data_IF_394581521838
#
_entry.id   IF_394581521838
#
_cell.length_a   1.000
_cell.length_b   1.000
_cell.length_c   1.000
_cell.angle_alpha   90.00
_cell.angle_beta   90.00
_cell.angle_gamma   90.00
#
_symmetry.space_group_name_H-M   'P 1'
#
loop_
_entity.id
_entity.type
_entity.pdbx_description
1 polymer ?
#
# COMPACT_ATOMS: atom_id res chain seq x y z
N UNK A 1 85.36 -76.35 -12.53
CA UNK A 1 84.76 -77.46 -11.80
C UNK A 1 83.30 -77.83 -11.51
N UNK A 2 82.73 -79.06 -11.78
CA UNK A 2 81.75 -79.23 -11.60
C UNK A 2 80.20 -79.22 -12.27
N UNK A 3 80.29 -79.66 -13.22
CA UNK A 3 78.63 -80.33 -14.25
C UNK A 3 77.52 -80.61 -13.81
N UNK A 4 76.57 -80.63 -14.13
CA UNK A 4 75.65 -81.73 -14.44
C UNK A 4 74.28 -81.22 -13.19
N UNK A 5 73.00 -81.24 -13.71
CA UNK A 5 72.11 -82.29 -14.92
C UNK A 5 70.73 -81.34 -14.48
N UNK A 6 70.10 -80.84 -15.50
CA UNK A 6 68.91 -81.83 -16.21
C UNK A 6 67.78 -82.06 -15.25
N UNK A 7 66.39 -81.86 -15.85
CA UNK A 7 64.85 -82.04 -15.82
C UNK A 7 64.25 -81.17 -15.19
N UNK A 8 63.25 -80.21 -15.62
CA UNK A 8 61.85 -80.50 -16.75
C UNK A 8 60.96 -80.37 -15.74
N UNK A 9 60.45 -79.50 -16.01
CA UNK A 9 58.39 -79.56 -16.02
C UNK A 9 57.53 -78.74 -16.69
N UNK A 10 56.51 -79.01 -17.40
CA UNK A 10 55.80 -77.79 -17.96
C UNK A 10 55.11 -76.61 -17.03
N UNK A 11 55.19 -75.78 -17.59
CA UNK A 11 54.54 -74.67 -16.95
C UNK A 11 53.35 -74.06 -17.76
N UNK A 12 52.34 -74.20 -17.53
CA UNK A 12 50.98 -73.40 -18.67
C UNK A 12 50.86 -71.86 -18.14
N UNK A 13 51.41 -71.12 -19.55
CA UNK A 13 50.91 -69.47 -19.19
C UNK A 13 49.53 -69.39 -19.89
N UNK A 14 48.94 -69.28 -18.61
CA UNK A 14 47.16 -68.75 -18.79
C UNK A 14 47.74 -67.04 -19.15
N UNK A 15 47.29 -67.01 -19.97
CA UNK A 15 46.63 -65.56 -20.80
C UNK A 15 45.58 -64.91 -19.86
N UNK A 16 45.90 -64.34 -18.88
CA UNK A 16 44.63 -63.44 -17.92
C UNK A 16 44.41 -62.08 -18.43
N UNK A 17 43.37 -62.31 -18.93
CA UNK A 17 42.37 -61.21 -19.67
C UNK A 17 41.38 -60.63 -18.63
N UNK A 18 41.75 -59.26 -18.53
CA UNK A 18 40.75 -58.45 -17.83
C UNK A 18 39.59 -58.16 -18.00
N UNK A 19 38.58 -59.36 -17.97
CA UNK A 19 37.12 -58.26 -18.28
C UNK A 19 36.75 -57.98 -17.09
N UNK A 20 36.51 -56.40 -17.51
CA UNK A 20 36.10 -55.53 -16.16
C UNK A 20 34.22 -56.09 -16.50
N UNK A 21 33.93 -56.50 -15.34
CA UNK A 21 32.10 -57.08 -15.21
C UNK A 21 31.54 -55.68 -15.12
N UNK A 22 31.08 -55.54 -16.07
CA UNK A 22 29.78 -54.19 -15.94
C UNK A 22 28.71 -54.95 -15.41
N UNK A 23 27.82 -54.17 -14.14
CA UNK A 23 27.35 -53.79 -13.38
C UNK A 23 25.95 -53.95 -14.29
N UNK A 24 24.76 -54.28 -14.08
CA UNK A 24 23.36 -54.68 -14.86
C UNK A 24 22.68 -53.27 -14.08
N UNK A 25 22.59 -52.12 -14.45
CA UNK A 25 21.94 -51.22 -13.89
C UNK A 25 20.83 -51.20 -14.45
N UNK A 26 19.86 -51.76 -13.97
CA UNK A 26 18.33 -51.92 -14.26
C UNK A 26 17.55 -50.39 -13.70
N UNK A 27 17.82 -49.77 -14.02
CA UNK A 27 17.07 -48.22 -14.39
C UNK A 27 15.86 -48.82 -14.74
N UNK A 28 14.84 -48.68 -13.56
CA UNK A 28 13.19 -48.56 -13.48
C UNK A 28 12.94 -47.21 -14.17
N UNK A 29 12.26 -47.03 -15.26
CA UNK A 29 11.94 -45.88 -15.88
C UNK A 29 10.74 -45.39 -15.17
N UNK A 30 11.40 -44.64 -13.72
CA UNK A 30 10.23 -43.57 -13.35
C UNK A 30 9.68 -42.51 -14.29
N UNK A 31 8.50 -42.72 -14.94
CA UNK A 31 8.21 -41.92 -15.52
C UNK A 31 7.84 -40.10 -14.82
N UNK A 32 8.62 -39.65 -15.29
CA UNK A 32 9.23 -38.07 -14.85
C UNK A 32 7.64 -37.25 -15.04
N UNK A 33 7.04 -36.93 -14.65
CA UNK A 33 5.46 -36.24 -14.69
C UNK A 33 6.20 -34.56 -15.07
N UNK A 34 6.35 -34.59 -15.98
CA UNK A 34 6.57 -32.98 -16.36
C UNK A 34 6.15 -31.81 -16.03
N UNK A 35 6.66 -30.92 -15.38
CA UNK A 35 6.25 -29.74 -14.98
C UNK A 35 5.01 -29.21 -16.42
N UNK A 36 4.11 -28.45 -15.98
CA UNK A 36 3.30 -27.81 -16.76
C UNK A 36 3.95 -26.74 -17.58
N UNK A 37 4.12 -26.06 -18.67
CA UNK A 37 4.80 -24.75 -19.16
C UNK A 37 4.03 -23.65 -18.21
N UNK A 38 5.50 -23.19 -18.02
CA UNK A 38 4.38 -21.90 -16.69
C UNK A 38 3.45 -20.76 -17.59
N UNK A 39 4.06 -20.57 -19.04
CA UNK A 39 2.89 -20.07 -19.93
C UNK A 39 1.38 -20.31 -19.36
N UNK A 40 1.38 -22.44 -19.54
CA UNK A 40 -0.04 -22.66 -19.46
C UNK A 40 -0.69 -22.36 -18.02
N UNK A 41 0.07 -22.46 -17.27
CA UNK A 41 -0.50 -21.97 -15.83
C UNK A 41 -1.18 -20.60 -15.66
N UNK A 42 -0.30 -19.61 -16.43
CA UNK A 42 -0.85 -17.97 -16.14
C UNK A 42 -1.61 -18.41 -17.21
N UNK A 43 -1.70 -18.38 -18.56
CA UNK A 43 -3.35 -18.54 -19.07
C UNK A 43 -4.38 -18.95 -18.33
N UNK A 44 -4.28 -19.87 -17.97
CA UNK A 44 -5.32 -20.41 -16.96
C UNK A 44 -5.86 -19.23 -15.96
N UNK A 45 -4.99 -18.53 -15.11
CA UNK A 45 -5.26 -18.17 -14.00
C UNK A 45 -5.94 -16.64 -14.55
N UNK A 46 -5.63 -16.06 -15.45
CA UNK A 46 -6.18 -14.50 -16.32
C UNK A 46 -7.22 -15.28 -17.12
N UNK A 47 -7.36 -16.37 -17.22
CA UNK A 47 -8.87 -17.15 -18.19
C UNK A 47 -9.91 -17.17 -16.78
N UNK A 48 -9.36 -17.74 -15.59
CA UNK A 48 -10.59 -17.50 -14.61
C UNK A 48 -9.75 -16.52 -13.35
N UNK A 49 -10.73 -15.30 -13.40
CA UNK A 49 -9.55 -14.27 -12.54
C UNK A 49 -10.07 -14.74 -10.80
N UNK A 50 -11.22 -15.13 -11.09
CA UNK A 50 -12.07 -15.36 -9.32
C UNK A 50 -11.10 -16.27 -8.32
N UNK A 51 -9.97 -17.21 -9.51
CA UNK A 51 -9.09 -18.08 -8.68
C UNK A 51 -8.13 -17.29 -8.46
N UNK A 52 -7.75 -16.25 -8.73
CA UNK A 52 -6.06 -15.76 -8.26
C UNK A 52 -6.22 -14.73 -7.27
N UNK A 53 -5.45 -15.77 -6.35
CA UNK A 53 -5.35 -15.11 -4.87
C UNK A 53 -3.54 -14.98 -4.79
N UNK A 54 -3.31 -14.43 -3.49
CA UNK A 54 -1.48 -13.62 -3.32
C UNK A 54 -0.31 -14.91 -3.52
N UNK A 55 -1.53 -15.81 -3.35
CA UNK A 55 0.42 -17.27 -3.43
C UNK A 55 0.31 -17.15 -5.11
N UNK A 56 -0.90 -17.47 -5.60
CA UNK A 56 -0.52 -16.88 -7.47
C UNK A 56 0.57 -16.13 -7.71
N UNK A 57 -0.32 -14.81 -7.59
CA UNK A 57 0.84 -13.48 -7.74
C UNK A 57 2.47 -13.65 -7.30
N UNK A 58 2.13 -14.06 -5.95
CA UNK A 58 3.47 -14.26 -5.43
C UNK A 58 4.57 -15.33 -6.36
N UNK A 59 4.19 -16.09 -6.56
CA UNK A 59 5.02 -17.53 -6.90
C UNK A 59 4.96 -16.82 -8.50
N UNK A 60 4.14 -16.46 -9.38
CA UNK A 60 4.46 -15.76 -10.78
C UNK A 60 4.93 -14.06 -10.81
N UNK A 61 5.01 -13.23 -10.25
CA UNK A 61 5.36 -12.52 -10.15
C UNK A 61 6.20 -11.77 -9.11
N UNK A 62 5.98 -11.82 -7.84
CA UNK A 62 6.84 -10.95 -6.62
C UNK A 62 8.05 -11.66 -6.80
N UNK A 63 8.14 -13.54 -6.31
CA UNK A 63 8.78 -13.69 -6.27
C UNK A 63 10.00 -13.80 -6.97
N UNK A 64 9.54 -13.89 -8.07
CA UNK A 64 11.04 -13.99 -9.84
C UNK A 64 11.41 -12.51 -10.02
N UNK A 65 10.45 -11.28 -9.63
CA UNK A 65 10.73 -9.91 -10.27
C UNK A 65 10.98 -8.57 -9.17
N UNK A 66 10.27 -8.88 -7.96
CA UNK A 66 9.82 -8.08 -7.00
C UNK A 66 10.62 -8.18 -5.70
N UNK A 67 11.19 -9.40 -5.26
CA UNK A 67 11.42 -9.52 -3.77
C UNK A 67 12.73 -9.64 -3.70
N UNK A 68 13.45 -9.57 -4.67
CA UNK A 68 14.76 -9.05 -4.80
C UNK A 68 14.99 -7.31 -4.15
N UNK A 69 14.01 -6.66 -4.16
CA UNK A 69 14.11 -4.91 -3.61
C UNK A 69 12.90 -4.82 -2.91
N UNK A 70 11.67 -5.81 -2.85
CA UNK A 70 10.65 -5.04 -1.74
C UNK A 70 10.25 -6.02 -1.04
N UNK A 71 10.78 -6.46 -0.37
CA UNK A 71 10.52 -7.32 1.18
C UNK A 71 10.84 -7.31 2.28
N UNK A 72 10.72 -7.97 3.53
CA UNK A 72 10.76 -7.00 4.55
C UNK A 72 12.06 -6.61 5.16
N UNK A 73 13.25 -7.59 4.40
CA UNK A 73 14.30 -6.94 4.98
C UNK A 73 15.34 -5.76 3.92
N UNK A 74 14.41 -5.24 2.92
CA UNK A 74 15.12 -4.05 2.13
C UNK A 74 13.67 -4.07 1.47
N UNK A 75 12.85 -2.86 1.70
CA UNK A 75 12.07 -2.03 1.57
C UNK A 75 12.04 -0.70 0.64
N UNK A 76 12.87 -1.22 -0.58
CA UNK A 76 12.99 0.37 -1.42
C UNK A 76 11.73 1.12 -1.91
N UNK A 77 11.79 2.30 -1.50
CA UNK A 77 10.68 3.21 -1.97
C UNK A 77 9.65 3.34 -0.48
N UNK A 78 10.03 2.06 0.37
CA UNK A 78 9.16 1.94 1.43
C UNK A 78 8.18 0.57 0.93
N UNK A 79 8.42 0.00 -0.08
CA UNK A 79 7.30 -1.15 -0.91
C UNK A 79 7.75 -2.14 -0.16
N UNK A 80 6.34 -3.41 0.31
CA UNK A 80 7.32 -4.80 0.82
C UNK A 80 6.01 -5.72 0.24
N UNK A 81 6.36 -6.45 -0.49
CA UNK A 81 6.22 -7.26 -1.42
C UNK A 81 5.93 -8.70 -0.74
N UNK A 82 6.30 -9.04 0.40
CA UNK A 82 6.76 -10.56 0.67
C UNK A 82 5.72 -11.62 1.60
N UNK A 83 5.08 -10.21 2.49
CA UNK A 83 3.88 -10.59 2.91
C UNK A 83 2.19 -10.23 2.41
N UNK A 84 1.53 -10.39 2.23
CA UNK A 84 -0.07 -10.65 2.02
C UNK A 84 -0.19 -8.96 3.09
N UNK A 85 -0.33 -9.10 4.09
CA UNK A 85 -0.46 -7.38 4.91
C UNK A 85 0.30 -6.48 4.43
N UNK A 86 1.55 -6.20 4.10
CA UNK A 86 2.51 -5.53 4.04
C UNK A 86 1.88 -5.06 2.44
N UNK A 87 1.56 -5.64 1.52
CA UNK A 87 1.06 -5.32 0.04
C UNK A 87 0.30 -3.79 0.20
N UNK A 88 -0.98 -3.64 1.83
CA UNK A 88 -1.58 -2.83 1.76
C UNK A 88 -0.85 -1.33 2.12
N UNK A 89 -0.03 -1.68 2.49
CA UNK A 89 1.23 -0.36 3.04
C UNK A 89 0.93 1.04 1.89
N UNK A 90 1.43 1.76 2.35
CA UNK A 90 1.95 3.22 1.34
C UNK A 90 3.29 3.57 0.96
N UNK A 91 2.90 3.93 -0.06
CA UNK A 91 4.42 4.67 -0.46
C UNK A 91 4.35 5.99 -1.06
N UNK A 92 4.85 6.93 -0.07
CA UNK A 92 4.33 8.44 -0.30
C UNK A 92 3.08 8.53 0.36
N UNK A 93 2.20 9.37 -1.01
CA UNK A 93 0.86 9.24 -0.48
C UNK A 93 -0.35 8.41 -1.15
N UNK A 94 0.48 7.03 -1.65
CA UNK A 94 -0.59 6.35 -2.34
C UNK A 94 -0.48 4.83 -2.07
N UNK A 95 -1.85 4.27 -1.58
CA UNK A 95 -1.35 3.03 -1.40
C UNK A 95 -0.74 2.30 -2.39
N UNK A 96 -0.40 1.19 -2.08
CA UNK A 96 0.94 0.44 -2.77
C UNK A 96 -0.22 -0.95 -3.68
N UNK A 97 -1.44 -1.29 -3.03
CA UNK A 97 -2.42 -1.80 -3.50
C UNK A 97 -3.82 -1.50 -3.01
N UNK A 98 -4.52 -1.00 -4.09
CA UNK A 98 -5.97 -0.62 -3.49
C UNK A 98 -7.02 -1.96 -4.17
N UNK A 99 -7.31 -2.76 -3.11
CA UNK A 99 -8.33 -4.01 -3.58
C UNK A 99 -9.51 -3.04 -4.22
N UNK A 100 -9.86 -3.92 -5.23
CA UNK A 100 -10.86 -3.48 -6.91
C UNK A 100 -10.39 -1.98 -7.38
N UNK A 101 -9.43 -1.62 -7.03
CA UNK A 101 -8.81 -0.67 -8.06
C UNK A 101 -7.61 -0.98 -8.60
N UNK A 102 -6.96 -1.42 -9.83
CA UNK A 102 -5.86 -1.55 -9.54
C UNK A 102 -5.37 -0.03 -10.59
N UNK A 103 -6.03 0.33 -11.17
CA UNK A 103 -5.75 1.70 -11.85
C UNK A 103 -5.26 3.15 -11.01
N UNK A 104 -5.99 2.80 -9.41
CA UNK A 104 -5.69 3.70 -8.50
C UNK A 104 -4.47 3.40 -7.47
N UNK A 105 -3.90 1.82 -7.90
CA UNK A 105 -2.97 1.33 -6.97
C UNK A 105 -1.40 1.41 -7.44
N UNK A 106 -0.55 1.71 -6.95
CA UNK A 106 0.79 2.02 -6.85
C UNK A 106 1.75 0.74 -7.58
N UNK A 107 0.88 0.16 -7.15
CA UNK A 107 1.98 -1.27 -7.83
C UNK A 107 1.59 -1.63 -9.16
N UNK A 108 0.50 -1.36 -9.55
CA UNK A 108 -0.19 -1.55 -10.93
C UNK A 108 0.22 -0.41 -11.68
N UNK A 109 0.42 0.73 -11.30
CA UNK A 109 0.46 1.65 -12.05
C UNK A 109 2.28 1.92 -12.50
N UNK A 110 2.72 1.69 -11.64
CA UNK A 110 3.97 1.73 -12.06
C UNK A 110 4.56 -0.15 -12.80
N UNK A 111 3.96 -0.98 -13.04
CA UNK A 111 3.97 -1.96 -13.97
C UNK A 111 3.80 -1.80 -15.38
N UNK A 112 2.67 -0.52 -15.69
CA UNK A 112 2.28 -0.05 -17.03
C UNK A 112 3.24 1.21 -17.35
N UNK A 113 4.25 1.65 -16.52
CA UNK A 113 4.73 2.91 -17.09
C UNK A 113 5.74 2.41 -18.31
N UNK A 114 6.37 2.91 -19.16
CA UNK A 114 7.12 2.48 -19.99
C UNK A 114 8.57 2.14 -19.81
N UNK A 115 8.66 3.71 -19.16
CA UNK A 115 10.60 3.29 -18.61
C UNK A 115 10.20 4.77 -17.86
N UNK A 116 11.67 4.83 -17.31
CA UNK A 116 11.90 5.93 -16.48
C UNK A 116 12.03 6.02 -14.73
N UNK A 117 12.23 6.44 -13.67
CA UNK A 117 12.59 5.64 -12.41
C UNK A 117 11.61 5.52 -11.53
N UNK A 118 10.59 5.54 -12.17
CA UNK A 118 8.82 5.03 -11.63
C UNK A 118 8.50 3.76 -12.16
N UNK A 119 9.07 3.29 -13.55
CA UNK A 119 8.66 1.69 -14.33
C UNK A 119 9.50 0.67 -13.30
N UNK A 120 8.41 -0.04 -13.01
CA UNK A 120 9.24 -1.61 -12.33
C UNK A 120 8.65 -2.81 -12.90
N UNK A 121 9.82 -3.76 -13.24
CA UNK A 121 10.98 -3.72 -12.45
C UNK A 121 11.81 -3.13 -13.22
N UNK A 122 13.39 -2.20 -12.45
CA UNK A 122 13.84 -1.35 -13.15
C UNK A 122 14.56 -2.01 -14.85
N UNK A 123 14.14 -1.27 -16.09
CA UNK A 123 14.73 -1.81 -17.05
C UNK A 123 15.80 -2.77 -17.14
N UNK A 124 16.64 -2.46 -16.51
CA UNK A 124 18.08 -3.57 -16.08
C UNK A 124 17.80 -4.97 -15.37
N UNK A 125 16.09 -5.35 -15.06
CA UNK A 125 16.20 -6.37 -14.49
C UNK A 125 14.88 -6.88 -15.54
N UNK A 126 14.98 -8.38 -15.20
CA UNK A 126 14.00 -9.16 -16.04
C UNK A 126 12.65 -8.40 -15.97
N UNK A 127 12.06 -8.06 -16.92
CA UNK A 127 10.76 -7.43 -17.18
C UNK A 127 9.36 -8.82 -17.13
N UNK A 128 8.05 -8.06 -16.98
CA UNK A 128 7.29 -8.92 -16.96
C UNK A 128 6.64 -9.04 -18.00
N UNK A 129 6.01 -10.41 -18.25
CA UNK A 129 5.18 -10.46 -19.70
C UNK A 129 4.04 -10.27 -19.67
N UNK A 130 2.92 -9.94 -20.44
CA UNK A 130 1.35 -8.75 -20.46
C UNK A 130 0.78 -10.04 -19.31
N UNK A 131 0.81 -11.17 -19.62
CA UNK A 131 -0.02 -12.30 -18.82
C UNK A 131 0.20 -12.13 -17.29
N UNK A 132 1.50 -11.61 -17.16
CA UNK A 132 2.04 -11.22 -15.31
C UNK A 132 1.71 -10.33 -15.17
N UNK A 133 1.71 -9.10 -15.86
CA UNK A 133 0.97 -7.67 -15.80
C UNK A 133 -0.34 -8.04 -15.53
N UNK A 134 -1.50 -8.79 -16.02
CA UNK A 134 -2.34 -8.74 -16.23
C UNK A 134 -3.07 -9.59 -15.24
N UNK A 135 -1.68 -10.99 -14.60
CA UNK A 135 -2.62 -11.60 -13.37
C UNK A 135 -2.07 -10.80 -12.43
N UNK A 136 -1.44 -9.60 -11.72
CA UNK A 136 -1.51 -8.69 -10.98
C UNK A 136 -2.99 -8.06 -11.23
N UNK A 137 -2.80 -7.32 -12.62
CA UNK A 137 -4.06 -6.23 -12.59
C UNK A 137 -5.77 -7.28 -11.80
N UNK A 138 -5.98 -8.58 -12.49
CA UNK A 138 -6.71 -9.14 -11.95
C UNK A 138 -6.89 -9.51 -10.37
N UNK A 139 -5.58 -9.65 -10.13
CA UNK A 139 -6.00 -10.25 -8.66
C UNK A 139 -6.62 -8.46 -8.03
N UNK A 140 -5.81 -7.28 -8.08
CA UNK A 140 -6.59 -6.34 -7.41
C UNK A 140 -7.77 -6.06 -7.53
N UNK A 141 -8.34 -6.12 -8.86
CA UNK A 141 -9.75 -6.02 -9.60
C UNK A 141 -10.44 -6.94 -8.41
N UNK A 142 -10.88 -8.13 -8.38
CA UNK A 142 -10.53 -9.07 -7.78
C UNK A 142 -10.61 -9.22 -6.33
N UNK A 143 -10.38 -7.86 -6.01
CA UNK A 143 -9.98 -7.59 -4.29
C UNK A 143 -8.97 -7.65 -3.98
N UNK A 144 -7.86 -8.30 -4.68
CA UNK A 144 -6.76 -8.46 -3.98
C UNK A 144 -6.66 -9.43 -2.80
N UNK A 145 -7.08 -10.88 -3.01
CA UNK A 145 -7.64 -11.76 -2.18
C UNK A 145 -6.59 -12.46 -1.45
N UNK A 146 -6.39 -13.26 -0.01
CA UNK A 146 -5.10 -13.55 0.34
C UNK A 146 -5.67 -15.15 -0.40
N UNK A 147 -6.67 -15.37 -0.55
CA UNK A 147 -6.87 -16.81 -0.63
C UNK A 147 -8.43 -16.87 -1.39
N UNK A 148 -8.52 -17.92 -2.53
CA UNK A 148 -9.57 -17.89 -3.55
C UNK A 148 -10.69 -17.79 -2.88
N UNK A 149 -11.39 -18.63 -1.68
CA UNK A 149 -12.44 -18.76 -1.67
C UNK A 149 -12.92 -17.16 -0.15
N UNK A 150 -11.93 -16.41 -0.63
CA UNK A 150 -12.11 -15.08 0.62
C UNK A 150 -12.99 -13.84 -0.23
N UNK A 151 -14.20 -14.24 0.89
CA UNK A 151 -15.15 -13.06 0.29
C UNK A 151 -14.89 -11.88 0.78
N UNK A 152 -14.21 -10.53 -0.15
CA UNK A 152 -13.80 -9.56 -0.18
C UNK A 152 -14.86 -8.80 -0.41
N UNK A 153 -15.36 -7.62 0.53
CA UNK A 153 -16.36 -6.61 -0.44
C UNK A 153 -15.40 -4.84 -0.61
N UNK A 154 -15.87 -4.33 -1.70
CA UNK A 154 -15.10 -3.11 -1.87
C UNK A 154 -15.41 -2.61 -0.99
N UNK A 155 -14.27 -1.40 -0.07
CA UNK A 155 -14.62 -0.75 0.88
C UNK A 155 -14.46 0.69 -0.13
N UNK A 156 -16.29 1.42 0.50
CA UNK A 156 -16.21 2.70 -0.30
C UNK A 156 -15.37 3.50 -0.24
N UNK A 157 -15.68 4.02 -2.06
CA UNK A 157 -14.31 5.05 -2.24
C UNK A 157 -14.52 6.18 -1.27
N UNK A 158 -13.69 6.87 -1.41
CA UNK A 158 -13.11 7.99 -0.54
C UNK A 158 -14.36 9.05 -1.01
N UNK A 159 -15.04 9.13 -2.05
CA UNK A 159 -15.95 9.88 -2.48
C UNK A 159 -17.55 9.59 -1.79
N UNK A 160 -17.64 7.96 -1.85
CA UNK A 160 -19.08 7.75 -1.39
C UNK A 160 -19.06 8.14 0.43
N UNK A 161 -17.78 7.86 0.96
CA UNK A 161 -17.63 7.69 2.15
C UNK A 161 -18.74 9.44 2.72
N UNK A 162 -17.26 10.37 1.80
CA UNK A 162 -17.53 11.86 1.83
C UNK A 162 -18.94 12.35 1.93
N UNK A 163 -19.93 11.73 0.90
CA UNK A 163 -21.35 12.20 0.70
C UNK A 163 -22.44 11.74 1.76
N UNK A 164 -21.82 10.80 2.71
CA UNK A 164 -22.67 10.42 3.94
C UNK A 164 -22.10 11.26 4.81
N UNK A 165 -21.02 12.13 4.88
CA UNK A 165 -20.95 13.20 5.68
C UNK A 165 -21.75 14.67 5.20
N UNK A 166 -21.79 14.75 4.06
CA UNK A 166 -22.19 15.82 3.77
C UNK A 166 -23.75 15.85 3.38
N UNK A 167 -24.38 14.93 3.76
CA UNK A 167 -25.98 14.71 3.82
C UNK A 167 -26.03 14.69 5.55
N UNK A 168 -25.28 14.69 6.28
CA UNK A 168 -25.45 14.60 7.61
C UNK A 168 -24.20 15.12 8.11
N UNK A 169 -24.02 16.90 7.90
CA UNK A 169 -23.09 17.48 8.29
C UNK A 169 -22.66 17.65 9.63
N UNK A 170 -23.95 17.44 10.69
CA UNK A 170 -23.89 17.65 12.15
C UNK A 170 -23.00 16.31 12.48
N UNK A 171 -22.80 15.20 12.09
CA UNK A 171 -22.36 14.21 12.06
C UNK A 171 -20.54 14.24 12.15
N UNK A 172 -20.08 15.18 11.39
CA UNK A 172 -18.41 15.38 11.24
C UNK A 172 -18.64 16.08 12.56
N UNK A 173 -17.11 15.50 13.12
CA UNK A 173 -16.44 15.22 14.55
C UNK A 173 -14.33 15.16 14.34
N UNK A 174 -14.00 15.36 15.03
CA UNK A 174 -12.55 15.49 15.47
C UNK A 174 -11.78 14.22 15.09
N UNK A 175 -12.70 12.89 14.92
CA UNK A 175 -12.31 11.64 14.88
C UNK A 175 -11.69 11.87 13.12
N UNK A 176 -12.84 12.58 12.51
CA UNK A 176 -12.92 12.17 11.28
C UNK A 176 -12.12 12.88 10.69
N UNK A 177 -12.14 14.38 10.86
CA UNK A 177 -11.21 15.23 10.58
C UNK A 177 -9.75 14.93 10.46
N UNK A 178 -9.53 14.29 11.67
CA UNK A 178 -8.15 13.87 11.82
C UNK A 178 -7.57 12.69 11.61
N UNK A 179 -8.87 11.61 11.25
CA UNK A 179 -8.18 10.53 10.18
C UNK A 179 -8.22 11.09 8.49
N UNK A 180 -9.01 12.28 8.41
CA UNK A 180 -9.08 12.38 6.75
C UNK A 180 -8.04 13.57 6.08
N UNK A 181 -7.96 14.56 7.32
CA UNK A 181 -6.76 15.44 6.69
C UNK A 181 -5.67 15.88 7.43
N UNK A 182 -5.73 15.38 9.23
CA UNK A 182 -4.32 16.05 9.92
C UNK A 182 -3.79 14.99 9.69
N UNK A 183 -4.02 13.85 9.90
CA UNK A 183 -2.38 12.58 9.84
C UNK A 183 -2.57 12.43 9.03
N UNK A 184 -3.10 12.50 7.52
CA UNK A 184 -2.43 12.08 5.96
C UNK A 184 -1.32 13.40 5.91
N UNK A 185 -1.61 15.05 5.89
CA UNK A 185 -1.58 15.91 5.38
C UNK A 185 -0.78 17.21 6.23
N UNK A 186 -1.22 16.69 7.84
CA UNK A 186 -0.62 17.77 8.70
C UNK A 186 0.72 17.33 9.46
N UNK A 187 -0.07 15.94 10.02
CA UNK A 187 0.72 15.88 11.15
C UNK A 187 2.33 15.10 11.14
N UNK A 188 3.21 14.94 10.00
CA UNK A 188 4.32 14.91 9.45
C UNK A 188 5.09 16.20 10.34
N UNK A 189 4.87 17.47 10.16
CA UNK A 189 5.18 18.62 10.45
C UNK A 189 4.92 19.36 11.83
N UNK A 190 3.01 19.12 11.92
CA UNK A 190 2.77 19.90 12.72
C UNK A 190 2.23 18.69 13.71
N UNK A 191 2.94 18.57 14.82
CA UNK A 191 3.17 17.53 15.93
C UNK A 191 4.10 18.14 17.11
N UNK A 192 3.87 17.58 18.24
CA UNK A 192 4.83 17.56 19.43
C UNK A 192 6.11 17.56 19.18
N UNK A 193 6.53 17.17 18.45
CA UNK A 193 8.15 16.44 18.27
C UNK A 193 9.04 17.21 16.89
N UNK A 194 7.75 17.17 15.95
CA UNK A 194 8.25 18.25 14.59
C UNK A 194 8.30 19.91 14.79
N UNK A 195 7.47 20.32 15.63
CA UNK A 195 7.39 21.62 15.74
C UNK A 195 8.51 22.28 16.43
N UNK A 196 9.97 21.99 15.25
CA UNK A 196 11.28 22.67 15.94
C UNK A 196 10.33 24.39 15.31
N UNK A 197 10.99 25.35 16.21
CA UNK A 197 11.62 26.26 16.08
C UNK A 197 12.15 26.94 14.77
N UNK A 198 11.64 27.63 13.82
CA UNK A 198 11.72 28.29 12.91
C UNK A 198 10.98 29.76 12.98
N UNK A 199 11.06 30.93 14.13
CA UNK A 199 10.19 31.81 13.78
C UNK A 199 10.33 32.28 12.23
N UNK A 200 8.99 32.86 12.03
CA UNK A 200 8.18 33.29 10.72
C UNK A 200 7.33 32.10 9.89
N UNK A 201 7.40 30.86 10.22
CA UNK A 201 6.30 30.10 9.55
C UNK A 201 4.95 29.98 10.11
N UNK A 202 4.00 29.82 9.38
CA UNK A 202 2.83 30.03 9.16
C UNK A 202 1.83 28.59 9.83
N UNK A 203 1.05 28.93 10.79
CA UNK A 203 0.87 28.05 12.06
C UNK A 203 2.25 27.35 12.85
N UNK A 204 3.04 28.22 12.74
CA UNK A 204 4.22 28.41 14.07
C UNK A 204 3.97 27.34 15.06
N UNK A 205 4.18 26.69 15.89
CA UNK A 205 4.16 25.56 17.02
C UNK A 205 2.57 25.09 17.23
N UNK A 206 1.72 24.94 15.90
CA UNK A 206 0.14 24.38 16.30
C UNK A 206 0.81 23.16 16.00
N UNK A 207 0.26 22.40 17.22
CA UNK A 207 0.04 21.16 16.94
C UNK A 207 -1.07 20.36 16.26
N UNK A 208 -1.29 19.62 15.56
CA UNK A 208 -2.46 18.86 15.24
C UNK A 208 -2.96 17.80 15.55
N UNK A 209 -1.97 17.04 16.31
CA UNK A 209 -1.99 15.83 16.75
C UNK A 209 -3.30 15.30 17.90
N UNK A 210 -3.77 16.38 18.56
CA UNK A 210 -5.11 16.61 19.49
C UNK A 210 -5.77 17.18 19.30
N UNK A 211 -7.05 17.29 19.91
CA UNK A 211 -7.99 17.88 20.09
C UNK A 211 -7.48 19.53 20.83
N UNK A 212 -7.38 18.97 21.73
CA UNK A 212 -7.17 20.02 22.98
C UNK A 212 -5.76 21.42 22.08
N UNK A 213 -4.81 20.83 21.55
CA UNK A 213 -4.15 21.48 20.95
C UNK A 213 -4.54 22.90 19.56
N UNK A 214 -5.88 22.08 19.50
CA UNK A 214 -6.41 22.74 18.16
C UNK A 214 -7.00 24.28 18.69
N UNK A 215 -7.42 24.29 20.28
CA UNK A 215 -7.59 25.50 20.87
C UNK A 215 -7.00 25.95 21.92
N UNK A 216 -5.91 25.72 21.61
CA UNK A 216 -4.51 26.26 23.17
C UNK A 216 -4.53 28.04 22.61
N UNK A 217 -4.67 28.09 24.54
CA UNK A 217 -4.83 29.48 24.99
C UNK A 217 -3.68 30.35 24.04
N UNK A 218 -2.68 29.87 23.43
CA UNK A 218 -1.54 30.79 23.12
C UNK A 218 -1.49 30.72 20.96
N UNK A 219 -2.55 29.62 20.83
CA UNK A 219 -2.12 29.65 19.61
C UNK A 219 -3.39 29.22 19.31
N UNK A 220 -4.73 29.32 19.34
CA UNK A 220 -6.05 28.94 18.44
C UNK A 220 -5.52 28.70 17.05
N UNK A 221 -6.06 27.75 16.48
CA UNK A 221 -6.08 27.34 15.06
C UNK A 221 -7.33 27.14 14.57
N UNK A 222 -8.18 26.67 15.22
CA UNK A 222 -9.52 26.82 14.53
C UNK A 222 -10.51 27.78 15.71
N UNK A 223 -11.69 28.21 15.31
CA UNK A 223 -12.22 28.97 15.88
C UNK A 223 -13.66 28.68 15.97
N UNK A 224 -14.28 28.06 16.93
CA UNK A 224 -15.38 26.94 16.62
C UNK A 224 -16.39 27.86 16.13
N UNK A 225 -17.61 27.54 15.18
CA UNK A 225 -18.53 27.97 14.37
C UNK A 225 -17.91 29.29 13.58
N UNK A 226 -16.80 29.48 13.42
CA UNK A 226 -16.22 30.61 12.23
C UNK A 226 -15.22 30.30 11.58
N UNK A 227 -15.46 29.53 10.43
CA UNK A 227 -14.34 28.99 9.52
C UNK A 227 -13.43 30.15 8.67
N UNK A 228 -13.92 31.31 9.38
CA UNK A 228 -13.24 32.77 8.28
C UNK A 228 -12.15 33.16 9.36
N UNK A 229 -12.21 33.07 10.47
CA UNK A 229 -11.41 33.56 11.55
C UNK A 229 -10.71 32.37 12.11
N UNK A 230 -10.95 30.95 11.48
CA UNK A 230 -9.92 29.90 11.81
C UNK A 230 -8.46 30.13 11.32
N UNK A 231 -7.55 30.29 11.37
CA UNK A 231 -6.37 30.70 10.85
C UNK A 231 -6.03 29.49 10.17
N UNK A 232 -6.24 27.93 10.62
CA UNK A 232 -6.41 26.99 9.89
C UNK A 232 -6.78 27.00 8.32
N UNK A 233 -8.26 27.18 8.78
CA UNK A 233 -8.54 27.33 7.28
C UNK A 233 -8.29 28.28 6.47
N UNK A 234 -8.57 29.41 6.81
CA UNK A 234 -7.46 30.94 6.21
C UNK A 234 -6.23 30.28 5.17
N UNK A 235 -5.11 29.76 5.98
CA UNK A 235 -3.86 28.85 5.26
C UNK A 235 -4.05 28.21 4.68
N UNK A 236 -5.08 26.72 4.52
CA UNK A 236 -4.66 25.59 3.81
C UNK A 236 -6.18 25.96 2.55
N UNK A 237 -7.10 26.62 2.89
CA UNK A 237 -7.96 26.79 2.20
C UNK A 237 -8.50 28.60 1.49
N UNK A 238 -8.28 29.04 2.13
CA UNK A 238 -8.46 30.66 1.33
C UNK A 238 -7.15 31.23 0.59
N UNK A 239 -6.36 31.05 1.70
CA UNK A 239 -5.16 31.48 0.57
C UNK A 239 -4.01 30.57 -0.13
N UNK A 240 -4.15 29.72 0.70
CA UNK A 240 -3.60 28.23 -0.31
C UNK A 240 -2.05 28.22 0.26
N UNK A 241 -1.59 28.72 1.51
CA UNK A 241 -0.31 29.03 1.63
C UNK A 241 0.54 27.94 2.22
N UNK A 242 -0.43 26.81 2.81
CA UNK A 242 -0.24 25.28 3.09
C UNK A 242 -1.02 24.46 2.90
N UNK A 243 -0.41 23.27 2.64
CA UNK A 243 1.22 22.93 2.38
C UNK A 243 1.61 23.91 1.53
N UNK A 244 3.22 23.83 1.85
CA UNK A 244 3.96 24.06 0.56
C UNK A 244 4.47 23.54 -0.58
N UNK A 245 3.46 24.48 -1.63
CA UNK A 245 3.43 23.79 -3.08
C UNK A 245 4.98 23.16 -3.70
N UNK A 246 5.89 24.33 -3.11
CA UNK A 246 7.29 24.84 -3.91
C UNK A 246 8.48 23.35 -3.35
N UNK A 247 7.82 23.08 -2.07
CA UNK A 247 8.64 21.75 -1.35
C UNK A 247 8.04 20.59 -1.48
N UNK A 248 6.99 20.19 -2.70
CA UNK A 248 6.03 19.21 -3.39
C UNK A 248 5.05 18.36 -2.40
N UNK A 249 4.91 19.24 -1.41
CA UNK A 249 3.13 19.29 -0.93
C UNK A 249 2.01 19.35 -1.92
N UNK A 250 1.10 18.25 -1.39
CA UNK A 250 -0.30 19.03 -2.28
C UNK A 250 -1.12 19.64 -1.48
N UNK A 251 -1.90 20.44 -2.41
CA UNK A 251 -3.02 20.66 -1.43
C UNK A 251 -4.25 19.83 -1.37
N UNK A 252 -5.28 20.53 -0.20
CA UNK A 252 -6.31 19.59 -0.09
C UNK A 252 -7.27 19.76 -1.02
N UNK A 253 -7.80 18.90 -1.42
CA UNK A 253 -9.11 18.45 -2.33
C UNK A 253 -10.58 19.44 -2.09
N UNK A 254 -10.94 19.33 -2.74
CA UNK A 254 -12.17 20.56 -2.71
C UNK A 254 -12.92 19.77 -1.88
N UNK A 255 -13.06 18.66 -1.60
CA UNK A 255 -14.14 17.74 -1.19
C UNK A 255 -13.74 18.07 0.33
N UNK A 256 -12.41 17.79 0.97
CA UNK A 256 -11.61 17.43 1.59
C UNK A 256 -11.80 18.98 2.59
N UNK A 257 -11.87 20.22 1.76
CA UNK A 257 -11.86 21.64 1.99
C UNK A 257 -13.41 22.05 2.62
N UNK A 258 -14.23 21.43 2.06
CA UNK A 258 -15.93 21.55 1.97
C UNK A 258 -15.67 20.40 3.47
N UNK A 259 -15.50 19.35 3.84
CA UNK A 259 -15.51 18.45 5.30
C UNK A 259 -14.95 19.30 6.37
N UNK A 260 -14.04 20.09 5.93
CA UNK A 260 -13.15 21.01 7.48
C UNK A 260 -14.17 21.98 7.14
N UNK A 261 -14.37 22.63 6.24
CA UNK A 261 -15.45 24.29 6.86
C UNK A 261 -16.67 23.71 6.97
N UNK A 262 -17.43 22.38 7.22
CA UNK A 262 -18.60 21.73 7.99
C UNK A 262 -18.29 21.31 9.04
N UNK A 263 -16.97 20.71 9.66
CA UNK A 263 -16.41 20.52 10.96
C UNK A 263 -16.71 22.18 11.87
N UNK A 264 -15.94 22.72 11.28
CA UNK A 264 -15.54 24.02 12.08
C UNK A 264 -16.78 24.78 12.02
N UNK A 265 -17.65 25.18 11.00
CA UNK A 265 -18.96 25.66 11.43
C UNK A 265 -19.73 25.03 12.16
N UNK A 266 -19.58 23.59 12.39
CA UNK A 266 -20.70 22.32 13.56
C UNK A 266 -19.98 22.58 14.58
N UNK A 267 -19.22 23.64 15.12
CA UNK A 267 -18.88 23.76 16.21
C UNK A 267 -17.15 23.18 16.63
N UNK A 268 -17.10 22.56 15.70
CA UNK A 268 -15.62 21.56 15.73
C UNK A 268 -15.66 20.85 17.23
N UNK A 269 -16.49 20.04 17.15
CA UNK A 269 -16.93 19.06 18.19
C UNK A 269 -15.93 17.75 17.98
N UNK A 270 -15.13 17.52 19.40
CA UNK A 270 -14.91 16.64 19.68
C UNK A 270 -15.07 14.42 19.17
N UNK A 271 -16.28 15.16 19.71
CA UNK A 271 -17.36 13.54 19.69
C UNK A 271 -18.68 13.91 19.42
N UNK A 272 -19.06 13.37 18.32
CA UNK A 272 -20.57 13.59 18.21
C UNK A 272 -21.60 12.32 18.87
N UNK A 273 -21.25 11.36 19.61
CA UNK A 273 -21.87 10.71 20.46
C UNK A 273 -21.83 11.19 21.88
N UNK A 274 -20.90 11.40 22.35
CA UNK A 274 -20.76 12.65 22.93
C UNK A 274 -21.80 13.57 23.57
N UNK A 275 -22.00 14.47 22.84
CA UNK A 275 -23.17 15.62 22.86
C UNK A 275 -24.44 14.71 22.61
N UNK A 276 -25.55 15.58 23.31
CA UNK A 276 -27.03 15.05 23.40
C UNK A 276 -27.56 15.49 22.02
N UNK A 277 -28.87 15.45 22.06
CA UNK A 277 -29.62 16.02 21.04
C UNK A 277 -29.77 17.39 21.25
N UNK A 278 -29.06 18.49 20.82
CA UNK A 278 -28.99 19.45 20.92
C UNK A 278 -29.50 20.17 19.92
N UNK A 279 -30.66 21.48 19.81
CA UNK A 279 -31.12 22.09 18.95
C UNK A 279 -30.57 22.52 17.46
N UNK A 280 -30.39 21.32 16.93
CA UNK A 280 -30.28 21.97 15.44
C UNK A 280 -30.67 23.12 14.72
N UNK A 281 -30.01 24.20 14.31
CA UNK A 281 -30.87 25.17 13.58
C UNK A 281 -30.89 25.23 12.46
N UNK A 282 -31.70 25.93 11.03
CA UNK A 282 -31.22 25.48 9.75
C UNK A 282 -30.02 26.74 9.51
N UNK A 283 -29.47 26.41 8.59
CA UNK A 283 -28.54 27.23 8.20
C UNK A 283 -28.80 28.27 7.70
N UNK A 284 -28.48 30.05 7.33
CA UNK A 284 -29.38 30.76 6.45
C UNK A 284 -28.25 30.83 5.32
N UNK A 285 -27.41 30.05 5.19
CA UNK A 285 -26.19 29.73 4.13
C UNK A 285 -26.64 28.43 3.20
N UNK A 286 -27.84 27.82 3.09
CA UNK A 286 -28.11 26.46 2.67
C UNK A 286 -27.11 25.35 2.78
N UNK A 287 -26.46 25.06 3.77
CA UNK A 287 -25.52 24.17 3.73
C UNK A 287 -26.27 22.90 4.44
N UNK A 288 -27.51 23.31 5.48
CA UNK A 288 -28.15 22.06 6.12
C UNK A 288 -28.29 22.56 7.11
N UNK A 289 -28.67 21.15 8.67
CA UNK A 289 -28.50 22.17 9.98
C UNK A 289 -27.15 22.20 10.36
N UNK A 290 -26.95 23.34 11.06
CA UNK A 290 -25.82 23.30 11.87
C UNK A 290 -26.07 23.56 13.70
N UNK A 291 -25.44 22.90 14.21
CA UNK A 291 -25.32 23.91 15.94
C UNK A 291 -24.99 24.96 16.36
N UNK A 292 -25.61 25.18 17.27
CA UNK A 292 -25.34 26.78 17.77
C UNK A 292 -24.30 26.60 18.97
N UNK A 293 -23.12 27.22 18.39
CA UNK A 293 -22.03 26.92 19.19
C UNK A 293 -22.19 27.41 20.92
N UNK A 294 -21.74 27.20 21.51
CA UNK A 294 -21.79 27.75 23.46
C UNK A 294 -21.15 29.08 23.32
N UNK A 295 -19.92 29.48 22.69
CA UNK A 295 -19.14 30.34 22.48
C UNK A 295 -20.11 31.80 21.77
N UNK A 296 -20.97 31.40 21.21
CA UNK A 296 -21.72 32.49 20.48
C UNK A 296 -23.04 33.25 21.25
N UNK A 297 -23.37 32.00 22.67
CA UNK A 297 -24.53 31.81 23.27
C UNK A 297 -24.42 33.43 24.50
#
# INVERSE_FOLDING_TARGET
>A
MINIERIGLLSFMAVFVMGVKGCPSSHTLLEETQPEPVTSTLEKLVSEPNTIDFQSVSKEVFEPHCLSCHNNENQRGFVNLETYDANFGRTGHRKVVRAFDAEGSALYQSLIIPSGSRHMPPLRKQQLSELQIDLVKLWIENGAKLEVDQIVEPEPSEEEVLETYFENPETIDYNVINEMIFKPQCASCHSQESSNFIEDAILYGANMTSYDSLFSPFLPVIEKGNHRDSSLFESVVINQSMPPVEEGYQPLSGNLNRLLRLWIINCAIEDYNAIGEEELISDTDGIGKVRLCEDQM
#
